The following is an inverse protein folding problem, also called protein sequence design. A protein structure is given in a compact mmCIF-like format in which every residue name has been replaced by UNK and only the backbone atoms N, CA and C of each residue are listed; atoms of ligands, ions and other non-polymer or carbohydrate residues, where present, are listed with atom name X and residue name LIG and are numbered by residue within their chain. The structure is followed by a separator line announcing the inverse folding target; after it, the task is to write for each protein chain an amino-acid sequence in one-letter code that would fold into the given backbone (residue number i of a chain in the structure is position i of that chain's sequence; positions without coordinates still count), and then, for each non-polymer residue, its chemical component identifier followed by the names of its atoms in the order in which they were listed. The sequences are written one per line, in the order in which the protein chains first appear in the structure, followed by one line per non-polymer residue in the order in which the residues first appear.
data_IF_545986554405
#
_entry.id   IF_545986554405
#
_cell.length_a   1.000
_cell.length_b   1.000
_cell.length_c   1.000
_cell.angle_alpha   90.00
_cell.angle_beta   90.00
_cell.angle_gamma   90.00
#
_symmetry.space_group_name_H-M   'P 1'
#
loop_
_entity.id
_entity.type
_entity.pdbx_description
1 polymer ?
#
# COMPACT_ATOMS: atom_id res chain seq x y z
N UNK A 1 -15.42 -2.59 -2.06
CA UNK A 1 -15.06 -2.77 -0.62
C UNK A 1 -15.87 -2.94 0.25
N UNK A 2 -15.69 -3.71 1.04
CA UNK A 2 -16.73 -4.31 1.94
C UNK A 2 -16.58 -3.65 3.81
N UNK A 3 -17.26 -3.17 4.13
CA UNK A 3 -16.66 -2.63 5.54
C UNK A 3 -16.83 -3.47 6.61
N UNK A 4 -15.60 -3.82 7.50
CA UNK A 4 -15.63 -4.76 8.64
C UNK A 4 -15.42 -4.35 10.05
N UNK A 5 -16.53 -4.36 10.67
CA UNK A 5 -16.43 -4.18 12.49
C UNK A 5 -15.42 -5.15 12.81
N UNK A 6 -14.31 -4.67 14.02
CA UNK A 6 -13.87 -5.39 15.05
C UNK A 6 -14.09 -4.23 15.99
N UNK A 7 -13.73 -5.22 17.50
CA UNK A 7 -13.86 -4.84 18.76
C UNK A 7 -12.23 -5.26 19.40
N UNK A 8 -12.04 -4.61 20.68
CA UNK A 8 -11.73 -5.27 21.34
C UNK A 8 -11.74 -6.09 22.46
N UNK A 9 -11.19 -7.25 22.99
CA UNK A 9 -11.84 -7.95 24.03
C UNK A 9 -10.86 -7.87 25.01
N UNK A 10 -12.19 -7.44 26.16
CA UNK A 10 -11.51 -7.46 27.44
C UNK A 10 -11.06 -8.98 28.32
N UNK A 11 -9.33 -9.17 28.30
CA UNK A 11 -9.45 -10.59 28.75
C UNK A 11 -9.82 -11.33 29.97
N UNK A 12 -9.94 -9.84 30.99
CA UNK A 12 -10.59 -10.86 32.16
C UNK A 12 -12.04 -10.88 32.29
N UNK A 13 -12.89 -10.22 31.49
CA UNK A 13 -14.45 -10.64 31.32
C UNK A 13 -14.96 -11.16 30.00
N UNK A 14 -13.95 -11.26 29.48
CA UNK A 14 -14.64 -11.86 27.82
C UNK A 14 -15.02 -11.21 27.24
N UNK A 15 -16.25 -10.00 27.51
CA UNK A 15 -16.52 -8.87 26.76
C UNK A 15 -15.60 -7.66 25.83
N UNK A 16 -16.70 -7.11 24.76
CA UNK A 16 -15.92 -5.69 24.60
C UNK A 16 -15.48 -5.04 25.37
N UNK A 17 -14.22 -4.10 24.96
CA UNK A 17 -13.67 -3.46 25.72
C UNK A 17 -14.64 -1.92 25.19
N UNK A 18 -15.06 -1.03 26.39
CA UNK A 18 -15.59 -0.23 25.95
C UNK A 18 -14.57 0.73 25.31
N UNK A 19 -15.39 1.48 24.39
CA UNK A 19 -14.92 2.10 23.06
C UNK A 19 -13.85 1.69 22.06
N UNK A 20 -13.54 0.39 22.39
CA UNK A 20 -12.93 -0.23 20.90
C UNK A 20 -13.30 -0.69 19.92
N UNK A 21 -14.66 0.06 19.72
CA UNK A 21 -15.08 -0.66 18.37
C UNK A 21 -14.59 0.43 16.95
N UNK A 22 -14.26 -0.41 16.28
CA UNK A 22 -13.48 0.06 15.01
C UNK A 22 -13.78 -0.79 13.50
N UNK A 23 -14.14 0.17 12.55
CA UNK A 23 -14.42 0.18 11.24
C UNK A 23 -13.30 0.13 10.33
N UNK A 24 -13.19 -1.18 9.55
CA UNK A 24 -12.53 -0.77 8.59
C UNK A 24 -13.30 -0.99 7.13
N UNK A 25 -12.56 -0.70 5.77
CA UNK A 25 -12.73 -0.71 4.90
C UNK A 25 -11.17 -1.08 3.91
N UNK A 26 -11.15 -2.42 3.15
CA UNK A 26 -9.98 -2.65 2.58
C UNK A 26 -10.32 -3.18 1.01
N UNK A 27 -9.12 -3.17 0.43
CA UNK A 27 -8.96 -3.45 -0.72
C UNK A 27 -9.21 -5.19 -1.10
N UNK A 28 -10.10 -5.74 -1.90
CA UNK A 28 -9.89 -7.08 -1.75
C UNK A 28 -9.11 -7.75 -2.59
N UNK A 29 -8.69 -8.97 -2.17
CA UNK A 29 -7.50 -9.71 -2.71
C UNK A 29 -7.76 -9.93 -4.52
N UNK A 30 -6.12 -9.91 -4.75
CA UNK A 30 -6.43 -9.95 -6.40
C UNK A 30 -6.22 -8.83 -7.34
N UNK A 31 -6.53 -7.51 -7.07
CA UNK A 31 -6.46 -6.33 -7.72
C UNK A 31 -4.93 -6.49 -7.87
N UNK A 32 -4.77 -5.85 -9.02
CA UNK A 32 -3.52 -5.47 -9.57
C UNK A 32 -3.58 -3.74 -10.30
N UNK A 33 -2.78 -3.17 -9.99
CA UNK A 33 -1.74 -2.09 -9.81
C UNK A 33 -0.64 -1.79 -10.38
N UNK A 34 -0.52 -0.30 -11.47
CA UNK A 34 0.76 -0.17 -11.74
C UNK A 34 1.19 0.97 -11.11
N UNK A 35 2.47 1.26 -10.65
CA UNK A 35 3.00 2.37 -10.40
C UNK A 35 4.44 2.89 -10.65
N UNK A 36 4.75 4.05 -10.75
CA UNK A 36 5.98 4.50 -11.61
C UNK A 36 6.92 4.91 -10.05
N UNK A 37 8.15 4.53 -10.03
CA UNK A 37 8.87 4.91 -8.88
C UNK A 37 10.27 5.68 -9.50
N UNK A 38 10.40 6.66 -9.48
CA UNK A 38 11.43 7.97 -9.83
C UNK A 38 12.02 8.38 -8.50
N UNK A 39 13.35 9.12 -8.98
CA UNK A 39 14.33 9.59 -8.01
C UNK A 39 14.45 10.37 -8.81
N UNK A 40 15.19 11.88 -8.23
CA UNK A 40 16.15 12.68 -8.78
C UNK A 40 17.27 12.42 -9.05
N UNK A 41 17.88 13.21 -9.75
CA UNK A 41 18.90 12.77 -10.65
C UNK A 41 20.48 13.03 -9.50
N UNK A 42 20.42 13.47 -8.45
CA UNK A 42 21.15 13.31 -7.32
C UNK A 42 21.34 11.80 -6.73
N UNK A 43 20.20 11.38 -6.55
CA UNK A 43 20.30 9.95 -5.90
C UNK A 43 20.91 8.89 -6.91
N UNK A 44 22.51 8.63 -6.80
CA UNK A 44 22.85 7.64 -7.26
C UNK A 44 21.83 6.12 -7.33
N UNK A 45 22.69 5.71 -8.74
CA UNK A 45 21.89 4.23 -9.28
C UNK A 45 21.84 3.09 -8.13
N UNK A 46 22.93 2.85 -7.50
CA UNK A 46 23.24 1.94 -6.50
C UNK A 46 21.96 2.23 -5.43
N UNK A 47 21.48 3.25 -4.92
CA UNK A 47 20.59 3.52 -4.02
C UNK A 47 19.44 3.13 -4.53
N UNK A 48 19.04 3.69 -5.58
CA UNK A 48 17.67 3.05 -6.63
C UNK A 48 17.81 1.75 -6.71
N UNK A 49 18.43 0.81 -7.10
CA UNK A 49 18.79 -0.48 -7.21
C UNK A 49 18.27 -1.11 -5.73
N UNK A 50 18.82 -0.48 -4.75
CA UNK A 50 18.72 -1.21 -3.17
C UNK A 50 17.05 -1.17 -2.78
N UNK A 51 16.45 -0.06 -3.29
CA UNK A 51 14.72 0.52 -2.97
C UNK A 51 14.14 -0.38 -3.95
N UNK A 52 14.59 -0.93 -5.20
CA UNK A 52 13.67 -1.68 -6.01
C UNK A 52 13.97 -2.90 -6.10
N UNK A 53 15.10 -3.17 -4.80
CA UNK A 53 15.14 -5.05 -4.67
C UNK A 53 13.85 -4.70 -3.47
N UNK A 54 14.34 -4.17 -2.62
CA UNK A 54 13.78 -4.25 -1.03
C UNK A 54 11.89 -4.04 -1.19
N UNK A 55 11.48 -3.10 -2.61
CA UNK A 55 10.56 -3.30 -2.94
C UNK A 55 9.85 -4.54 -3.36
N UNK A 56 10.67 -5.40 -4.07
CA UNK A 56 10.11 -6.80 -4.78
C UNK A 56 10.38 -7.79 -3.35
N UNK A 57 10.60 -7.53 -1.97
CA UNK A 57 10.39 -8.54 -0.90
C UNK A 57 9.22 -9.04 -1.03
N UNK A 58 8.92 -10.23 -0.23
CA UNK A 58 7.75 -11.14 -0.27
C UNK A 58 6.99 -10.67 0.66
N UNK A 59 7.10 -10.11 1.64
CA UNK A 59 6.47 -9.36 3.19
C UNK A 59 6.43 -8.11 3.15
N UNK A 60 5.97 -7.24 2.09
CA UNK A 60 5.95 -5.68 2.01
C UNK A 60 4.39 -5.61 2.32
N UNK A 61 4.45 -4.96 2.88
CA UNK A 61 3.06 -4.36 3.11
C UNK A 61 2.67 -2.70 3.05
N UNK A 62 1.30 -2.47 2.15
CA UNK A 62 1.10 -1.29 2.14
C UNK A 62 -0.36 -0.90 2.93
N UNK A 63 -0.16 0.68 3.21
CA UNK A 63 -1.42 1.57 3.94
C UNK A 63 -1.18 1.52 5.52
N UNK A 64 -2.03 1.54 6.20
CA UNK A 64 -2.24 2.28 7.66
C UNK A 64 -2.09 0.79 8.94
N UNK A 65 -2.82 0.03 7.98
CA UNK A 65 -2.60 -1.09 9.32
C UNK A 65 -2.17 -2.12 9.09
N UNK A 66 -0.57 -1.85 8.69
CA UNK A 66 0.05 -3.06 8.35
C UNK A 66 0.44 -3.85 9.40
N UNK A 67 0.30 -3.96 10.63
CA UNK A 67 0.35 -4.79 11.98
C UNK A 67 -1.46 -5.49 11.82
N UNK A 68 -2.40 -4.73 10.97
CA UNK A 68 -3.35 -6.00 10.65
C UNK A 68 -3.27 -6.46 9.95
N UNK A 69 -4.54 -7.91 9.59
CA UNK A 69 -4.36 -8.74 8.49
C UNK A 69 -4.26 -8.30 7.04
N UNK A 70 -4.10 -6.80 6.78
CA UNK A 70 -4.57 -6.23 5.28
C UNK A 70 -2.87 -5.63 4.69
N UNK A 71 -3.10 -5.44 3.54
CA UNK A 71 -2.37 -4.60 2.99
C UNK A 71 -1.17 -5.37 2.53
N UNK A 72 -0.68 -6.81 2.42
CA UNK A 72 -0.15 -7.78 1.88
C UNK A 72 0.17 -7.36 0.40
N UNK A 73 1.43 -7.22 -0.35
CA UNK A 73 1.17 -6.86 -1.44
C UNK A 73 2.58 -7.90 -1.97
N UNK A 74 2.32 -8.03 -3.78
CA UNK A 74 3.34 -8.86 -4.26
C UNK A 74 3.86 -7.80 -5.08
N UNK A 75 5.32 -7.07 -5.69
CA UNK A 75 5.53 -6.01 -6.47
C UNK A 75 6.38 -7.00 -7.32
N UNK A 76 6.24 -6.65 -8.55
CA UNK A 76 7.27 -6.92 -9.31
C UNK A 76 7.45 -6.17 -10.48
N UNK A 77 8.40 -5.65 -11.14
CA UNK A 77 9.00 -5.05 -12.15
C UNK A 77 8.40 -5.27 -13.52
N UNK A 78 7.71 -4.15 -14.05
CA UNK A 78 7.14 -4.71 -15.53
C UNK A 78 8.30 -4.26 -16.44
N UNK A 79 8.22 -5.00 -17.64
CA UNK A 79 8.89 -4.62 -18.83
C UNK A 79 8.55 -3.12 -19.29
N UNK A 80 9.55 -2.71 -19.38
CA UNK A 80 9.58 -1.49 -20.09
C UNK A 80 8.52 -0.96 -21.09
N UNK A 81 7.40 -0.72 -20.58
CA UNK A 81 6.38 0.05 -21.32
C UNK A 81 5.82 1.49 -21.68
N UNK A 82 6.18 2.16 -23.08
CA UNK A 82 5.49 2.65 -23.49
C UNK A 82 4.68 3.63 -22.47
N UNK A 83 4.34 4.18 -21.58
CA UNK A 83 3.97 5.03 -20.84
C UNK A 83 2.37 5.62 -21.70
N UNK A 84 1.27 5.16 -21.82
CA UNK A 84 0.53 5.57 -22.88
C UNK A 84 -0.49 6.49 -22.45
N UNK A 85 -0.61 6.82 -21.11
CA UNK A 85 -0.89 7.45 -20.49
C UNK A 85 -0.76 9.06 -20.77
N UNK A 86 -1.64 10.05 -21.33
CA UNK A 86 -1.63 11.43 -21.11
C UNK A 86 -1.25 12.00 -20.13
N UNK A 87 0.30 12.58 -20.75
CA UNK A 87 1.08 13.72 -19.67
C UNK A 87 0.26 14.22 -18.36
N UNK A 88 0.00 14.45 -17.28
CA UNK A 88 -0.61 15.08 -16.62
C UNK A 88 -0.48 16.83 -17.03
N UNK A 89 -1.24 17.24 -18.01
CA UNK A 89 -0.98 18.55 -18.13
C UNK A 89 -0.60 19.70 -16.86
N UNK A 90 -0.04 20.48 -16.99
CA UNK A 90 -0.18 21.53 -16.03
C UNK A 90 -1.30 21.98 -15.64
N UNK A 91 -1.25 21.60 -14.29
CA UNK A 91 -2.45 22.20 -13.53
C UNK A 91 -2.29 24.01 -13.20
N UNK A 92 -1.67 24.65 -14.40
CA UNK A 92 -1.63 26.14 -13.51
C UNK A 92 -2.89 26.28 -14.96
N UNK A 93 -4.42 26.80 -14.49
CA UNK A 93 -5.11 27.66 -14.19
C UNK A 93 -6.52 27.07 -13.81
N UNK A 94 -7.00 27.29 -13.10
CA UNK A 94 -8.26 27.87 -12.44
C UNK A 94 -8.01 28.80 -11.42
#
# INVERSE_FOLDING_TARGET
PKLRMKTAINPNTGTAKDEQLFGYTSLPMGQQFIFNLEADDEIGQSLFDQVIEILQHKDLKLGRSRSAEYGAVKIELLPEQKDERPAIGDSSQA
#
